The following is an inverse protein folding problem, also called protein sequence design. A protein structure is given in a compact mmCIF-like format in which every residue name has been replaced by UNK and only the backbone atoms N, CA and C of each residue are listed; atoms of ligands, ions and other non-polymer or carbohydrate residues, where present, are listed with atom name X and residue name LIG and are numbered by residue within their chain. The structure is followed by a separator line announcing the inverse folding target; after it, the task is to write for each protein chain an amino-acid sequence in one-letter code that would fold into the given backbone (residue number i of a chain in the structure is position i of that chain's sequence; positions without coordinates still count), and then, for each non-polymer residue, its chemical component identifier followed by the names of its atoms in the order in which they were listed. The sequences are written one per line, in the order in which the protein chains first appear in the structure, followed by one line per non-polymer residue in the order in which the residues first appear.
data_IF_618697726252
#
_entry.id   IF_618697726252
#
_cell.length_a   1.000
_cell.length_b   1.000
_cell.length_c   1.000
_cell.angle_alpha   90.00
_cell.angle_beta   90.00
_cell.angle_gamma   90.00
#
_symmetry.space_group_name_H-M   'P 1'
#
loop_
_entity.id
_entity.type
_entity.pdbx_description
1 polymer ?
#
# COMPACT_ATOMS: atom_id res chain seq x y z
N UNK A 1 45.66 -20.19 -30.80
CA UNK A 1 45.16 -20.62 -30.15
C UNK A 1 45.93 -21.05 -28.45
N UNK A 2 45.56 -20.33 -27.44
CA UNK A 2 46.91 -20.21 -26.35
C UNK A 2 46.20 -21.05 -25.57
N UNK A 3 47.00 -21.61 -25.08
CA UNK A 3 47.35 -22.72 -23.38
C UNK A 3 46.42 -22.43 -22.61
N UNK A 4 46.39 -21.03 -22.67
CA UNK A 4 45.36 -20.16 -21.71
C UNK A 4 43.45 -20.25 -21.87
N UNK A 5 43.28 -20.52 -23.41
CA UNK A 5 42.63 -20.61 -23.72
C UNK A 5 41.55 -22.05 -23.54
N UNK A 6 42.73 -22.55 -23.83
CA UNK A 6 41.85 -24.21 -23.70
C UNK A 6 41.54 -24.61 -22.15
N UNK A 7 42.84 -23.56 -21.50
CA UNK A 7 42.15 -23.60 -20.00
C UNK A 7 40.96 -22.96 -19.65
N UNK A 8 40.55 -22.00 -20.15
CA UNK A 8 39.13 -20.82 -19.40
C UNK A 8 38.07 -21.95 -20.18
N UNK A 9 38.27 -22.90 -21.56
CA UNK A 9 37.65 -23.39 -21.80
C UNK A 9 37.09 -24.89 -20.55
N UNK A 10 38.05 -24.99 -19.71
CA UNK A 10 38.36 -26.53 -19.34
C UNK A 10 37.06 -25.76 -18.38
N UNK A 11 37.34 -25.08 -17.68
CA UNK A 11 37.30 -24.22 -15.97
C UNK A 11 35.35 -24.07 -16.20
N UNK A 12 35.10 -23.99 -17.72
CA UNK A 12 33.37 -23.13 -17.77
C UNK A 12 33.74 -21.49 -17.43
N UNK A 13 34.76 -20.98 -17.54
CA UNK A 13 35.11 -19.88 -17.18
C UNK A 13 34.55 -19.21 -18.76
N UNK A 14 33.91 -19.93 -20.03
CA UNK A 14 34.48 -19.21 -20.86
C UNK A 14 32.37 -18.71 -21.50
N UNK A 15 31.68 -17.94 -20.80
CA UNK A 15 30.83 -17.06 -21.00
C UNK A 15 31.34 -15.98 -20.43
N UNK A 16 31.92 -14.70 -21.82
CA UNK A 16 32.43 -13.26 -21.55
C UNK A 16 31.08 -12.61 -20.73
N UNK A 17 31.21 -12.26 -19.67
CA UNK A 17 29.95 -11.44 -18.55
C UNK A 17 29.58 -10.43 -19.43
N UNK A 18 28.64 -10.44 -20.69
CA UNK A 18 28.29 -9.96 -21.92
C UNK A 18 27.35 -8.83 -21.08
N UNK A 19 27.92 -7.95 -21.59
CA UNK A 19 27.08 -6.30 -20.66
C UNK A 19 25.52 -7.02 -21.40
N UNK A 20 24.58 -6.17 -20.65
CA UNK A 20 23.23 -5.92 -19.98
C UNK A 20 22.41 -5.58 -21.64
N UNK A 21 22.91 -4.73 -21.91
CA UNK A 21 23.09 -4.02 -23.22
C UNK A 21 22.96 -4.46 -24.73
N UNK A 22 24.47 -5.54 -24.24
CA UNK A 22 24.61 -5.97 -25.83
C UNK A 22 23.78 -7.64 -26.12
N UNK A 23 23.36 -8.25 -24.67
CA UNK A 23 22.32 -9.17 -24.22
C UNK A 23 20.99 -8.84 -25.12
N UNK A 24 20.76 -7.48 -24.65
CA UNK A 24 19.44 -7.06 -25.13
C UNK A 24 19.53 -6.89 -26.73
N UNK A 25 20.33 -6.36 -27.34
CA UNK A 25 20.80 -6.16 -28.59
C UNK A 25 21.32 -7.24 -29.73
N UNK A 26 21.75 -8.33 -28.92
CA UNK A 26 21.52 -9.56 -29.65
C UNK A 26 20.23 -10.43 -29.92
N UNK A 27 19.12 -9.91 -28.83
CA UNK A 27 17.45 -10.70 -28.49
C UNK A 27 18.25 -11.65 -27.52
N UNK A 28 18.72 -11.82 -26.98
CA UNK A 28 18.76 -13.13 -26.12
C UNK A 28 18.42 -12.79 -24.93
N UNK A 29 17.17 -12.42 -24.69
CA UNK A 29 16.19 -11.83 -23.65
C UNK A 29 15.90 -13.10 -22.51
N UNK A 30 16.30 -14.23 -22.27
CA UNK A 30 16.13 -15.10 -21.07
C UNK A 30 17.17 -15.01 -20.88
N UNK A 31 18.77 -14.84 -21.09
CA UNK A 31 19.36 -14.69 -20.44
C UNK A 31 19.92 -13.26 -20.07
N UNK A 32 19.17 -12.21 -20.54
CA UNK A 32 19.18 -10.66 -20.31
C UNK A 32 18.61 -10.81 -18.61
N UNK A 33 17.38 -11.80 -19.00
CA UNK A 33 16.50 -11.61 -17.26
C UNK A 33 17.21 -12.31 -16.43
N UNK A 34 18.13 -13.39 -16.52
CA UNK A 34 19.74 -13.85 -15.73
C UNK A 34 19.91 -12.79 -14.93
N UNK A 35 20.44 -11.12 -15.46
CA UNK A 35 20.73 -10.36 -14.64
C UNK A 35 20.54 -10.01 -13.99
N UNK A 36 18.89 -9.85 -14.01
CA UNK A 36 17.96 -8.70 -12.61
C UNK A 36 17.47 -9.54 -11.52
N UNK A 37 17.46 -9.18 -10.59
CA UNK A 37 16.85 -9.83 -9.37
C UNK A 37 14.70 -9.59 -9.50
N UNK A 38 14.23 -10.60 -8.80
CA UNK A 38 12.70 -10.42 -8.97
C UNK A 38 12.69 -11.27 -7.58
N UNK A 39 11.46 -10.75 -7.01
CA UNK A 39 10.60 -10.72 -5.87
C UNK A 39 9.57 -11.60 -6.32
N UNK A 40 9.36 -12.60 -6.63
CA UNK A 40 8.15 -12.90 -7.24
C UNK A 40 7.33 -13.81 -6.20
N UNK A 41 8.00 -14.59 -5.66
CA UNK A 41 7.80 -15.64 -4.77
C UNK A 41 7.50 -14.80 -3.15
N UNK A 42 7.78 -14.09 -3.16
CA UNK A 42 7.72 -13.24 -1.74
C UNK A 42 6.48 -12.69 -1.75
N UNK A 43 6.30 -11.60 -3.11
CA UNK A 43 4.95 -11.24 -3.46
C UNK A 43 3.55 -11.86 -3.48
N UNK A 44 3.93 -13.21 -4.13
CA UNK A 44 2.78 -13.91 -4.56
C UNK A 44 2.41 -14.88 -3.03
N UNK A 45 2.75 -14.61 -2.08
CA UNK A 45 2.77 -15.12 -0.99
C UNK A 45 2.19 -13.62 -0.26
N UNK A 46 2.62 -12.81 -0.34
CA UNK A 46 1.89 -11.98 -0.01
C UNK A 46 0.69 -11.42 -0.44
N UNK A 47 0.26 -11.88 -1.62
CA UNK A 47 -1.29 -11.52 -2.33
C UNK A 47 -2.21 -12.76 -2.13
N UNK A 48 -1.28 -13.89 -1.50
CA UNK A 48 -2.44 -14.46 -0.69
C UNK A 48 -2.63 -14.69 0.52
N UNK A 49 -1.86 -13.66 1.43
CA UNK A 49 -2.60 -13.03 2.43
C UNK A 49 -3.14 -12.14 2.35
N UNK A 50 -3.24 -11.46 1.16
CA UNK A 50 -4.02 -9.89 1.27
C UNK A 50 -5.51 -10.23 0.43
N UNK A 51 -5.36 -11.31 -0.28
CA UNK A 51 -6.99 -11.82 -0.88
C UNK A 51 -7.53 -12.38 -0.14
N UNK A 52 -8.89 -12.19 1.00
CA UNK A 52 -9.32 -12.74 1.45
C UNK A 52 -9.71 -14.40 0.81
N UNK A 53 -10.11 -14.26 -0.28
CA UNK A 53 -10.63 -15.46 -1.05
C UNK A 53 -9.36 -16.77 -0.60
N UNK A 54 -8.11 -16.31 -0.86
CA UNK A 54 -6.68 -17.09 -0.90
C UNK A 54 -6.96 -17.27 0.27
N UNK A 55 -7.07 -17.16 1.43
CA UNK A 55 -6.25 -17.36 2.59
C UNK A 55 -6.70 -18.93 2.77
N UNK A 56 -5.53 -19.34 4.06
CA UNK A 56 -5.41 -20.79 3.91
C UNK A 56 -6.53 -21.62 4.49
N UNK A 57 -7.80 -20.88 5.54
CA UNK A 57 -9.10 -21.00 5.92
C UNK A 57 -10.18 -21.30 5.25
N UNK A 58 -9.93 -20.93 3.55
CA UNK A 58 -10.84 -20.81 2.69
C UNK A 58 -10.71 -22.10 2.00
N UNK A 59 -9.86 -22.34 1.70
CA UNK A 59 -9.01 -23.75 0.85
C UNK A 59 -9.10 -25.03 1.97
N UNK A 60 -9.34 -24.77 3.38
CA UNK A 60 -10.22 -26.26 4.27
C UNK A 60 -11.14 -26.58 3.88
N UNK A 61 -12.02 -26.73 2.79
CA UNK A 61 -13.53 -26.82 2.37
C UNK A 61 -13.61 -28.87 2.81
N UNK A 62 -15.09 -28.57 3.84
CA UNK A 62 -15.17 -29.87 3.82
C UNK A 62 -14.41 -30.72 4.70
N UNK A 63 -14.22 -31.59 5.39
CA UNK A 63 -13.90 -32.58 5.98
C UNK A 63 -14.77 -33.86 5.68
N UNK A 64 -14.18 -34.48 4.95
CA UNK A 64 -15.56 -35.95 4.68
C UNK A 64 -15.47 -37.01 6.39
N UNK A 65 -16.33 -36.94 6.55
CA UNK A 65 -17.02 -37.89 7.69
C UNK A 65 -16.85 -39.38 7.21
N UNK A 66 -16.65 -40.74 8.27
CA UNK A 66 -16.43 -41.70 7.84
C UNK A 66 -18.27 -42.34 7.55
N UNK A 67 -18.68 -42.00 6.74
CA UNK A 67 -19.77 -42.66 5.83
C UNK A 67 -20.15 -41.95 4.39
N UNK A 68 -19.28 -40.96 4.51
CA UNK A 68 -19.58 -40.41 2.74
C UNK A 68 -20.29 -39.24 2.90
N UNK A 69 -20.87 -38.53 4.33
CA UNK A 69 -21.57 -37.30 4.15
C UNK A 69 -20.36 -36.07 4.68
N UNK A 70 -20.83 -34.85 3.90
CA UNK A 70 -19.93 -34.01 4.14
C UNK A 70 -20.21 -33.15 4.83
N UNK A 71 -19.69 -32.87 5.92
CA UNK A 71 -20.03 -31.82 7.06
C UNK A 71 -19.57 -30.52 6.66
N UNK A 72 -20.35 -30.05 6.24
CA UNK A 72 -20.72 -28.26 6.29
C UNK A 72 -19.78 -27.94 7.57
N UNK A 73 -18.62 -26.90 6.27
CA UNK A 73 -17.54 -25.94 7.65
C UNK A 73 -17.55 -24.76 7.53
N UNK A 74 -17.96 -23.53 8.44
CA UNK A 74 -17.79 -22.86 8.17
C UNK A 74 -16.47 -21.78 7.98
N UNK A 75 -15.92 -21.45 6.59
CA UNK A 75 -14.98 -20.63 6.84
C UNK A 75 -14.94 -19.15 6.31
N UNK A 76 -14.48 -18.62 7.84
CA UNK A 76 -14.50 -17.10 7.79
C UNK A 76 -13.41 -16.97 7.77
N UNK A 77 -12.85 -16.10 6.73
CA UNK A 77 -11.68 -15.37 6.44
C UNK A 77 -11.87 -13.95 7.29
N UNK A 78 -10.73 -13.36 7.56
CA UNK A 78 -11.03 -11.76 7.97
C UNK A 78 -9.68 -11.32 7.60
N UNK A 79 -10.58 -10.28 6.84
CA UNK A 79 -9.33 -8.97 6.27
C UNK A 79 -8.10 -7.92 7.07
N UNK A 80 -7.98 -8.50 8.11
CA UNK A 80 -6.62 -7.77 9.04
C UNK A 80 -5.68 -7.15 8.56
N UNK A 81 -5.12 -7.60 7.26
CA UNK A 81 -3.97 -7.18 6.46
C UNK A 81 -4.81 -6.34 6.29
N UNK A 82 -5.49 -5.88 5.03
CA UNK A 82 -6.05 -5.27 4.78
C UNK A 82 -6.43 -3.86 5.28
N UNK A 83 -6.94 -4.05 6.63
CA UNK A 83 -6.77 -2.81 7.92
C UNK A 83 -5.46 -1.63 8.22
N UNK A 84 -4.80 -3.21 8.53
CA UNK A 84 -3.63 -2.65 8.77
C UNK A 84 -2.93 -1.72 8.12
N UNK A 85 -2.51 -1.88 6.53
CA UNK A 85 -1.96 -1.58 5.57
C UNK A 85 -2.98 -0.10 4.95
N UNK A 86 -4.22 -0.22 5.13
CA UNK A 86 -5.62 1.08 4.78
C UNK A 86 -5.36 2.24 6.00
N UNK A 87 -5.00 1.73 6.96
CA UNK A 87 -4.34 2.88 8.31
C UNK A 87 -2.82 3.33 8.11
N UNK A 88 -2.27 2.45 8.02
CA UNK A 88 -0.50 2.59 7.66
C UNK A 88 -0.65 3.68 6.45
N UNK A 89 -1.07 3.73 5.33
CA UNK A 89 -1.58 4.67 4.21
C UNK A 89 -2.51 5.60 4.30
N UNK A 90 -3.15 5.87 5.15
CA UNK A 90 -3.57 6.60 6.20
C UNK A 90 -2.94 7.82 6.80
N UNK A 91 -2.19 6.92 7.74
CA UNK A 91 -0.98 7.64 8.16
C UNK A 91 0.00 8.56 7.58
N UNK A 92 0.30 8.22 6.74
CA UNK A 92 1.40 8.31 5.62
C UNK A 92 0.97 9.71 4.99
N UNK A 93 -0.33 8.87 4.05
CA UNK A 93 -1.12 10.02 2.68
C UNK A 93 -1.86 10.45 2.71
N UNK A 94 -2.76 10.21 4.20
CA UNK A 94 -3.89 10.85 4.57
C UNK A 94 -4.12 12.68 4.62
N UNK A 95 -3.15 13.08 4.84
CA UNK A 95 -2.45 14.70 4.16
C UNK A 95 -2.20 14.59 2.77
N UNK A 96 -2.09 15.35 1.68
CA UNK A 96 -1.53 15.51 0.73
C UNK A 96 -0.01 16.03 0.86
N UNK A 97 1.14 16.04 -0.05
CA UNK A 97 2.69 16.19 -0.06
C UNK A 97 2.31 17.50 -0.26
N UNK A 98 3.36 18.46 0.08
CA UNK A 98 3.12 19.68 -0.14
C UNK A 98 4.79 20.01 -0.50
N UNK A 99 5.14 20.45 -1.33
CA UNK A 99 6.62 20.65 -2.36
C UNK A 99 6.82 22.30 -1.82
N UNK A 100 7.91 22.35 -0.99
CA UNK A 100 8.58 23.61 -1.07
C UNK A 100 9.98 24.00 -1.68
N UNK A 101 9.65 25.27 -2.49
CA UNK A 101 10.91 25.53 -3.75
C UNK A 101 11.73 26.40 -2.70
N UNK A 102 12.98 25.68 -2.48
CA UNK A 102 14.34 26.49 -2.06
C UNK A 102 14.67 27.54 -2.54
N UNK A 103 15.06 27.00 -4.12
CA UNK A 103 15.83 28.02 -4.77
C UNK A 103 14.85 29.66 -5.37
N UNK A 104 15.68 30.43 -5.92
CA UNK A 104 15.28 31.41 -5.74
C UNK A 104 15.46 31.90 -7.63
N UNK A 105 14.44 32.52 -8.30
CA UNK A 105 14.36 32.73 -9.67
C UNK A 105 14.24 31.14 -10.83
N UNK A 106 13.32 30.44 -9.82
CA UNK A 106 12.90 28.91 -10.50
C UNK A 106 11.41 28.73 -10.84
N UNK A 107 10.81 29.95 -10.52
CA UNK A 107 9.14 30.18 -10.10
C UNK A 107 8.41 29.02 -11.07
N UNK A 108 9.10 30.14 -12.53
CA UNK A 108 8.23 29.14 -13.46
C UNK A 108 8.24 27.29 -13.54
N UNK A 109 9.23 27.00 -13.53
CA UNK A 109 9.85 25.74 -13.33
C UNK A 109 9.30 24.98 -12.60
N UNK A 110 9.07 25.91 -11.35
CA UNK A 110 8.43 25.30 -10.12
C UNK A 110 6.66 24.91 -10.25
N UNK A 111 6.33 25.70 -10.91
CA UNK A 111 4.85 26.26 -11.13
C UNK A 111 4.60 24.67 -12.10
N UNK A 112 5.41 25.12 -13.49
CA UNK A 112 5.10 23.52 -14.09
C UNK A 112 5.33 22.54 -13.34
N UNK A 113 6.15 22.23 -12.51
CA UNK A 113 6.35 20.77 -11.62
C UNK A 113 5.47 20.66 -11.15
N UNK A 114 4.74 21.39 -10.30
CA UNK A 114 3.04 20.95 -9.63
C UNK A 114 2.33 20.79 -10.45
N UNK A 115 1.90 21.51 -11.72
CA UNK A 115 0.72 21.46 -12.62
C UNK A 115 0.88 20.03 -13.21
N UNK A 116 2.12 19.90 -13.56
CA UNK A 116 2.32 18.17 -13.44
C UNK A 116 2.09 16.86 -13.10
N UNK A 117 2.45 17.13 -11.92
CA UNK A 117 1.75 16.40 -10.37
C UNK A 117 0.72 16.71 -10.10
N UNK A 118 0.13 17.61 -10.42
CA UNK A 118 -1.69 17.54 -10.39
C UNK A 118 -2.44 17.25 -11.24
N UNK A 119 -2.14 17.13 -12.55
CA UNK A 119 -2.36 16.47 -13.89
C UNK A 119 -1.97 15.35 -13.58
N UNK A 120 -1.15 14.25 -13.28
CA UNK A 120 -1.29 13.28 -13.20
C UNK A 120 -1.81 12.43 -11.71
N UNK A 121 -2.83 13.67 -10.96
CA UNK A 121 -2.82 13.58 -9.46
C UNK A 121 -2.31 12.33 -8.60
N UNK A 122 -0.55 12.98 -8.72
CA UNK A 122 0.68 12.19 -8.08
C UNK A 122 0.22 12.04 -6.64
N UNK A 123 -0.71 12.56 -5.80
CA UNK A 123 -1.42 12.14 -3.93
C UNK A 123 -1.69 11.01 -4.40
N UNK A 124 -3.48 10.96 -5.02
CA UNK A 124 -3.64 9.32 -5.38
C UNK A 124 -2.98 8.65 -5.63
N UNK A 125 -1.96 9.00 -6.80
CA UNK A 125 -1.06 7.62 -6.95
C UNK A 125 -0.14 7.29 -6.07
N UNK A 126 0.03 8.43 -4.64
CA UNK A 126 0.85 8.07 -3.56
C UNK A 126 0.32 7.29 -2.94
N UNK A 127 -0.95 7.45 -2.68
CA UNK A 127 -1.73 6.67 -1.67
C UNK A 127 -2.00 5.09 -2.34
N UNK A 128 -2.11 4.89 -3.54
CA UNK A 128 -2.47 3.69 -4.07
C UNK A 128 -1.01 2.86 -4.16
N UNK A 129 0.21 3.77 -4.57
CA UNK A 129 1.49 3.06 -4.59
C UNK A 129 1.44 2.53 -3.43
N UNK A 130 1.78 3.17 -2.19
CA UNK A 130 1.82 2.67 -1.07
C UNK A 130 1.07 1.89 -0.39
N UNK A 131 -0.18 1.77 -0.78
CA UNK A 131 -1.11 0.69 -0.33
C UNK A 131 -0.46 -0.84 -1.16
N UNK A 132 0.12 -0.57 -2.62
CA UNK A 132 0.90 -1.88 -3.06
C UNK A 132 2.07 -2.24 -2.53
N UNK A 133 2.99 -1.12 -2.06
CA UNK A 133 4.24 -1.35 -1.41
C UNK A 133 3.77 -2.18 -0.27
N UNK A 134 2.90 -1.90 0.40
CA UNK A 134 2.75 -2.33 1.88
C UNK A 134 1.92 -3.95 1.98
N UNK A 135 1.56 -3.82 0.76
CA UNK A 135 0.74 -5.38 0.71
C UNK A 135 1.08 -6.10 -0.15
N UNK A 136 2.12 -6.13 -0.96
CA UNK A 136 2.78 -6.74 -2.26
C UNK A 136 4.50 -6.65 -1.59
N UNK A 137 4.60 -5.76 -1.04
CA UNK A 137 6.04 -5.98 -1.17
C UNK A 137 6.42 -5.36 -1.65
N UNK A 138 6.43 -5.04 -3.10
CA UNK A 138 7.19 -4.28 -4.33
C UNK A 138 6.07 -3.60 -4.96
N UNK A 139 6.54 -1.92 -6.22
CA UNK A 139 5.73 -1.50 -7.00
C UNK A 139 6.84 -0.54 -7.46
N UNK A 140 6.32 -0.13 -8.72
CA UNK A 140 7.23 0.92 -9.27
C UNK A 140 6.05 2.03 -9.96
N UNK A 141 6.45 2.68 -9.86
CA UNK A 141 5.93 4.18 -10.48
C UNK A 141 7.20 4.27 -12.22
N UNK A 142 6.22 3.66 -13.35
CA UNK A 142 7.11 4.21 -14.72
C UNK A 142 6.09 6.00 -15.56
N UNK A 143 6.91 6.63 -15.33
CA UNK A 143 7.08 8.16 -15.83
C UNK A 143 6.87 7.84 -17.77
N UNK A 144 6.13 8.45 -18.26
CA UNK A 144 5.70 7.88 -19.95
C UNK A 144 5.42 9.33 -20.45
N UNK A 145 6.64 9.67 -21.69
CA UNK A 145 6.05 11.14 -22.24
C UNK A 145 4.55 10.49 -23.00
N UNK A 146 3.90 11.62 -23.32
CA UNK A 146 2.43 11.49 -23.30
C UNK A 146 1.96 13.12 -24.26
N UNK A 147 1.27 12.82 -25.15
CA UNK A 147 0.62 13.93 -25.66
C UNK A 147 -1.05 13.79 -25.55
N UNK A 148 -1.17 15.08 -24.78
CA UNK A 148 -2.45 15.56 -24.58
C UNK A 148 -3.35 16.11 -25.96
N UNK A 149 -4.96 16.37 -26.06
CA UNK A 149 -5.49 16.32 -27.05
C UNK A 149 -4.99 18.24 -26.97
N UNK A 150 -4.22 19.04 -25.83
CA UNK A 150 -3.72 20.25 -26.42
C UNK A 150 -2.57 20.26 -27.03
N UNK A 151 -1.97 19.15 -27.12
CA UNK A 151 -0.92 19.72 -28.05
C UNK A 151 -0.27 20.29 -29.41
N UNK A 152 0.01 20.85 -29.52
CA UNK A 152 0.52 21.68 -30.82
C UNK A 152 -0.03 20.57 -32.28
N UNK A 153 -0.91 20.77 -32.51
CA UNK A 153 -1.70 20.07 -33.68
C UNK A 153 -0.60 20.37 -34.87
N UNK A 154 0.29 20.77 -35.26
CA UNK A 154 1.20 20.85 -36.38
C UNK A 154 2.74 20.38 -36.15
N UNK A 155 3.08 20.32 -34.77
CA UNK A 155 4.24 18.92 -34.63
C UNK A 155 4.04 18.04 -33.87
N UNK A 156 3.47 17.05 -34.35
CA UNK A 156 3.42 15.24 -33.80
C UNK A 156 4.41 14.86 -33.17
N UNK A 157 5.44 15.74 -33.16
CA UNK A 157 6.46 15.21 -32.76
C UNK A 157 6.94 15.11 -31.01
N UNK A 158 6.82 16.05 -30.66
CA UNK A 158 6.36 17.35 -29.59
C UNK A 158 5.48 16.23 -28.63
N UNK A 159 6.06 16.04 -27.27
CA UNK A 159 5.12 15.72 -26.25
C UNK A 159 5.43 16.65 -25.44
N UNK A 160 3.47 17.09 -24.69
CA UNK A 160 3.03 18.32 -23.77
C UNK A 160 2.99 17.95 -22.27
N UNK A 161 2.97 16.38 -22.26
CA UNK A 161 2.92 16.06 -20.81
C UNK A 161 3.24 15.01 -20.51
N UNK A 162 3.14 14.30 -19.50
CA UNK A 162 3.72 12.82 -18.45
C UNK A 162 2.83 12.72 -17.96
N UNK A 163 2.82 10.58 -18.38
CA UNK A 163 1.73 10.28 -17.89
C UNK A 163 2.43 9.23 -16.74
N UNK A 164 2.09 9.05 -15.20
CA UNK A 164 2.79 8.14 -14.50
C UNK A 164 1.44 6.99 -14.57
N UNK A 165 2.53 5.52 -14.79
CA UNK A 165 1.93 4.47 -14.66
C UNK A 165 2.52 3.67 -13.51
N UNK A 166 1.24 2.87 -12.68
CA UNK A 166 1.87 2.21 -11.51
C UNK A 166 2.03 0.73 -11.91
N UNK A 167 2.70 0.29 -11.56
CA UNK A 167 3.38 -1.21 -11.98
C UNK A 167 3.32 -2.04 -10.70
N UNK A 168 2.69 -3.39 -10.46
CA UNK A 168 2.17 -3.83 -9.31
C UNK A 168 1.97 -5.44 -9.97
N UNK A 169 2.44 -6.76 -9.12
CA UNK A 169 1.87 -7.81 -9.64
C UNK A 169 0.65 -8.35 -9.42
N UNK A 170 -0.11 -7.65 -8.44
CA UNK A 170 -1.66 -7.21 -8.79
C UNK A 170 -2.23 -6.86 -10.15
N UNK A 171 -1.63 -5.94 -10.74
CA UNK A 171 -1.71 -5.40 -11.65
C UNK A 171 -1.50 -6.23 -13.06
N UNK A 172 -0.55 -7.25 -13.00
CA UNK A 172 -0.57 -7.96 -13.98
C UNK A 172 1.14 -7.92 -14.69
N UNK A 173 1.86 -7.24 -13.72
CA UNK A 173 3.52 -6.66 -14.24
C UNK A 173 4.42 -7.02 -13.49
N UNK A 174 5.12 -8.16 -13.68
CA UNK A 174 6.43 -8.35 -12.97
C UNK A 174 7.83 -7.34 -13.31
N UNK A 175 8.18 -7.22 -11.91
CA UNK A 175 9.37 -5.83 -11.82
C UNK A 175 10.78 -6.55 -11.58
N UNK A 176 11.59 -6.78 -12.23
CA UNK A 176 12.80 -7.09 -12.79
C UNK A 176 13.99 -5.75 -12.22
N UNK A 177 14.49 -6.26 -11.51
CA UNK A 177 15.54 -4.70 -10.97
C UNK A 177 16.91 -5.04 -10.92
N UNK A 178 17.86 -4.36 -11.73
CA UNK A 178 19.37 -4.60 -11.66
C UNK A 178 20.12 -3.15 -11.49
N UNK A 179 20.76 -3.86 -9.93
CA UNK A 179 21.63 -2.94 -9.08
C UNK A 179 22.93 -2.91 -9.62
N UNK A 180 23.75 -1.84 -9.37
CA UNK A 180 25.66 -2.23 -9.49
C UNK A 180 25.94 -2.50 -7.90
N UNK A 181 27.38 -2.86 -7.92
CA UNK A 181 27.41 -3.21 -6.55
C UNK A 181 27.58 -2.71 -5.32
N UNK A 182 27.18 -0.94 -5.66
CA UNK A 182 26.98 0.33 -5.02
C UNK A 182 25.48 0.58 -4.51
N UNK A 183 24.22 -0.56 -5.08
CA UNK A 183 23.44 -0.50 -5.26
C UNK A 183 22.51 0.62 -5.64
N UNK A 184 23.33 1.04 -6.69
CA UNK A 184 22.78 2.45 -7.75
C UNK A 184 22.34 1.33 -8.53
N UNK A 185 20.34 2.04 -8.65
CA UNK A 185 19.99 1.45 -9.89
C UNK A 185 20.16 1.62 -11.57
N UNK A 186 20.38 0.24 -12.67
CA UNK A 186 21.22 0.48 -13.75
C UNK A 186 19.73 -0.01 -14.40
N UNK A 187 19.13 -0.96 -14.18
CA UNK A 187 18.27 -0.66 -15.31
C UNK A 187 17.11 -1.77 -14.49
N UNK A 188 15.75 -1.63 -14.97
CA UNK A 188 14.05 -2.08 -14.51
C UNK A 188 13.53 -2.78 -15.76
N UNK A 189 13.43 -3.98 -15.63
CA UNK A 189 12.70 -5.11 -16.43
C UNK A 189 11.30 -5.13 -16.24
N UNK A 190 10.13 -4.56 -17.17
CA UNK A 190 9.22 -4.89 -16.95
C UNK A 190 8.33 -6.41 -17.60
N UNK A 191 8.06 -7.45 -17.02
CA UNK A 191 7.24 -8.33 -17.84
C UNK A 191 5.97 -8.42 -18.19
N UNK A 192 5.22 -8.25 -18.42
CA UNK A 192 3.53 -8.14 -18.65
C UNK A 192 3.41 -9.16 -19.86
N UNK A 193 1.85 -8.97 -19.62
CA UNK A 193 0.75 -10.14 -21.18
C UNK A 193 0.04 -9.14 -21.53
N UNK A 194 -0.13 -8.65 -22.72
CA UNK A 194 -1.25 -8.03 -23.63
C UNK A 194 -2.17 -8.96 -24.53
N UNK A 195 -3.27 -9.00 -24.55
CA UNK A 195 -3.99 -9.53 -25.65
C UNK A 195 -4.55 -9.01 -26.28
N UNK A 196 -3.23 -9.53 -27.78
CA UNK A 196 -3.65 -8.81 -29.25
C UNK A 196 -4.79 -10.10 -29.92
N UNK A 197 -6.00 -9.87 -30.93
CA UNK A 197 -6.52 -10.77 -31.21
C UNK A 197 -6.83 -12.33 -30.84
N UNK A 198 -7.24 -12.21 -29.60
CA UNK A 198 -7.39 -13.54 -28.67
C UNK A 198 -6.09 -14.29 -28.39
N UNK A 199 -4.85 -13.35 -28.88
CA UNK A 199 -3.47 -14.11 -28.41
C UNK A 199 -3.16 -13.39 -27.27
N UNK A 200 -2.34 -14.16 -26.35
CA UNK A 200 -1.56 -13.01 -25.11
C UNK A 200 0.10 -13.18 -25.53
N UNK A 201 0.54 -11.80 -25.69
CA UNK A 201 1.78 -11.55 -26.00
C UNK A 201 2.52 -11.28 -25.13
N UNK A 202 3.83 -11.79 -25.08
CA UNK A 202 4.40 -11.64 -23.94
C UNK A 202 5.22 -10.96 -23.57
N UNK A 203 5.65 -9.41 -23.37
CA UNK A 203 6.16 -8.63 -23.20
C UNK A 203 7.36 -8.42 -22.14
N UNK A 204 8.40 -7.91 -22.56
CA UNK A 204 10.01 -7.60 -21.68
C UNK A 204 10.64 -6.29 -22.14
N UNK A 205 10.00 -4.79 -21.78
CA UNK A 205 10.75 -4.02 -21.24
C UNK A 205 11.55 -3.75 -20.79
N UNK A 206 13.01 -3.10 -21.01
CA UNK A 206 13.90 -3.04 -20.12
C UNK A 206 13.72 -1.61 -20.45
N UNK A 207 14.09 -0.80 -19.15
CA UNK A 207 14.31 0.69 -18.99
C UNK A 207 15.63 0.94 -18.59
N UNK A 208 16.29 1.63 -19.11
CA UNK A 208 17.73 2.18 -19.02
C UNK A 208 17.63 3.21 -19.01
N UNK A 209 19.13 3.90 -18.53
CA UNK A 209 19.56 5.60 -18.76
C UNK A 209 19.13 6.24 -20.19
N UNK A 210 20.00 5.61 -21.17
CA UNK A 210 20.36 6.21 -22.35
C UNK A 210 19.38 5.35 -23.43
N UNK A 211 19.14 3.99 -23.30
CA UNK A 211 18.20 3.15 -24.01
C UNK A 211 17.07 2.43 -23.70
N UNK A 212 15.70 2.83 -24.06
CA UNK A 212 14.57 1.70 -23.43
C UNK A 212 14.33 0.75 -24.48
N UNK A 213 14.32 -0.45 -24.31
CA UNK A 213 14.17 -1.76 -25.46
C UNK A 213 12.96 -2.30 -25.14
N UNK A 214 12.01 -2.25 -26.07
CA UNK A 214 10.85 -2.55 -26.12
C UNK A 214 10.80 -4.52 -26.67
N UNK A 215 11.10 -5.56 -25.83
CA UNK A 215 10.25 -6.54 -26.37
C UNK A 215 9.50 -7.40 -26.48
N UNK A 216 9.00 -7.92 -27.23
CA UNK A 216 7.65 -8.73 -27.61
C UNK A 216 8.18 -10.22 -28.01
N UNK A 217 7.46 -11.48 -27.54
CA UNK A 217 7.70 -12.27 -28.19
C UNK A 217 6.93 -12.82 -29.13
N UNK A 218 7.03 -13.03 -30.08
CA UNK A 218 6.33 -13.05 -31.84
C UNK A 218 7.04 -14.78 -32.17
N UNK A 219 5.71 -15.56 -32.53
CA UNK A 219 5.89 -17.19 -33.02
C UNK A 219 7.31 -17.20 -32.54
N UNK A 220 7.66 -17.63 -31.36
CA UNK A 220 8.59 -18.33 -30.65
C UNK A 220 9.66 -17.38 -30.75
N UNK A 221 10.12 -16.17 -31.40
CA UNK A 221 11.54 -15.67 -31.05
C UNK A 221 10.97 -13.86 -30.08
N UNK A 222 12.16 -13.32 -29.65
CA UNK A 222 11.91 -12.04 -29.10
C UNK A 222 11.63 -11.24 -30.62
N UNK A 223 11.42 -10.06 -30.66
CA UNK A 223 11.63 -8.79 -31.22
C UNK A 223 11.95 -7.90 -30.38
N UNK A 224 13.19 -7.08 -30.83
CA UNK A 224 13.79 -5.98 -30.22
C UNK A 224 13.83 -4.33 -30.54
N UNK A 225 12.77 -3.67 -29.64
CA UNK A 225 12.79 -2.46 -30.28
C UNK A 225 13.65 -1.70 -29.81
N UNK A 226 14.30 -1.16 -29.88
CA UNK A 226 15.49 0.30 -29.18
C UNK A 226 15.11 1.43 -29.21
N UNK A 227 14.78 2.40 -28.32
CA UNK A 227 14.61 3.39 -28.30
C UNK A 227 15.24 4.44 -27.40
N UNK A 228 15.64 5.82 -27.83
CA UNK A 228 16.63 6.46 -27.59
C UNK A 228 15.84 6.79 -25.92
N UNK A 229 16.03 6.70 -24.75
CA UNK A 229 16.15 7.24 -23.70
C UNK A 229 15.74 9.51 -23.49
N UNK A 230 15.06 9.92 -24.25
CA UNK A 230 14.95 11.43 -24.24
C UNK A 230 15.50 12.02 -22.46
N UNK A 231 15.06 11.47 -21.46
CA UNK A 231 15.33 11.83 -20.28
C UNK A 231 16.36 11.71 -20.13
N UNK A 232 17.26 10.80 -20.47
CA UNK A 232 18.55 10.51 -19.74
C UNK A 232 18.53 9.68 -18.68
N UNK A 233 17.49 9.33 -17.87
CA UNK A 233 17.45 8.75 -16.86
C UNK A 233 16.61 7.89 -16.75
N UNK A 234 16.58 6.78 -15.35
CA UNK A 234 15.62 5.10 -15.58
C UNK A 234 13.91 6.23 -15.43
N UNK A 235 13.30 6.14 -16.24
CA UNK A 235 12.08 6.36 -16.10
C UNK A 235 11.18 6.27 -15.00
N UNK A 236 11.64 5.20 -14.03
CA UNK A 236 11.55 4.06 -13.55
C UNK A 236 11.60 4.84 -12.03
N UNK A 237 10.45 4.68 -10.97
CA UNK A 237 10.76 4.20 -9.64
C UNK A 237 10.51 3.37 -8.82
N UNK A 238 11.12 2.48 -8.47
CA UNK A 238 10.90 1.70 -7.95
C UNK A 238 11.18 1.21 -6.51
N UNK A 239 9.79 0.92 -5.72
CA UNK A 239 10.01 0.73 -4.01
C UNK A 239 10.09 -0.58 -3.86
N UNK A 240 10.59 -0.93 -2.94
CA UNK A 240 10.69 -2.29 -2.30
C UNK A 240 11.04 -2.52 -0.97
N UNK A 241 10.05 -3.34 -0.22
CA UNK A 241 10.19 -3.73 1.26
C UNK A 241 10.53 -4.75 1.33
N UNK A 242 11.08 -5.14 2.72
CA UNK A 242 11.47 -6.65 2.97
C UNK A 242 10.51 -7.26 3.12
N UNK A 243 9.33 -7.32 4.14
CA UNK A 243 8.25 -7.36 4.20
C UNK A 243 7.00 -6.72 4.22
N UNK A 244 6.14 -7.28 4.44
CA UNK A 244 4.13 -6.80 4.25
C UNK A 244 4.14 -5.57 5.78
N UNK A 245 3.67 -5.18 5.93
CA UNK A 245 3.28 -4.74 7.29
C UNK A 245 2.48 -5.45 7.97
N UNK A 246 1.91 -6.66 7.64
CA UNK A 246 1.08 -7.50 8.28
C UNK A 246 2.07 -9.04 8.67
N UNK A 247 2.83 -8.87 7.98
CA UNK A 247 3.69 -9.97 8.15
C UNK A 247 4.02 -10.76 9.24
N UNK A 248 4.63 -9.86 10.37
CA UNK A 248 4.66 -10.25 11.76
C UNK A 248 3.52 -10.74 12.84
N UNK A 249 2.48 -10.36 11.80
CA UNK A 249 0.86 -10.84 13.03
C UNK A 249 0.05 -11.83 12.16
N UNK A 250 0.55 -12.52 11.07
CA UNK A 250 0.22 -13.19 10.11
C UNK A 250 -0.21 -14.53 10.66
N UNK A 251 0.41 -15.35 11.96
CA UNK A 251 0.07 -16.63 12.84
C UNK A 251 -0.66 -15.99 13.87
N UNK A 252 -0.95 -14.87 13.87
CA UNK A 252 -1.77 -14.65 15.19
C UNK A 252 -3.45 -14.36 14.21
N UNK A 253 -3.12 -13.88 12.92
CA UNK A 253 -4.63 -13.78 12.71
C UNK A 253 -4.89 -15.09 11.67
N UNK A 254 -4.22 -15.77 11.21
CA UNK A 254 -4.55 -17.19 10.91
C UNK A 254 -5.28 -18.16 12.31
N UNK A 255 -4.47 -17.89 13.21
CA UNK A 255 -5.30 -18.16 15.00
C UNK A 255 -6.28 -17.81 14.95
N UNK A 256 -7.04 -16.28 14.96
CA UNK A 256 -8.14 -16.19 14.88
C UNK A 256 -9.05 -16.39 14.08
N UNK A 257 -9.11 -16.29 12.29
CA UNK A 257 -9.97 -17.08 11.80
C UNK A 257 -9.80 -18.04 11.84
N UNK A 258 -9.09 -19.37 12.32
CA UNK A 258 -9.67 -20.70 12.90
C UNK A 258 -10.34 -20.80 13.94
N UNK A 259 -10.22 -19.96 15.07
CA UNK A 259 -11.25 -19.94 15.90
C UNK A 259 -12.47 -19.20 15.90
N UNK A 260 -12.85 -18.23 15.10
CA UNK A 260 -13.88 -17.67 14.74
C UNK A 260 -14.55 -18.59 13.55
N UNK A 261 -13.71 -19.84 12.95
CA UNK A 261 -14.44 -20.38 12.06
C UNK A 261 -15.09 -21.78 12.61
N UNK A 262 -14.08 -22.66 13.83
CA UNK A 262 -14.11 -23.33 14.71
C UNK A 262 -15.82 -23.03 15.51
N UNK A 263 -15.72 -21.51 15.93
CA UNK A 263 -16.83 -21.42 16.87
C UNK A 263 -17.80 -21.19 15.79
N UNK A 264 -18.22 -20.95 14.57
CA UNK A 264 -19.09 -20.74 13.58
C UNK A 264 -19.54 -22.30 13.50
N UNK A 265 -18.69 -23.65 13.66
CA UNK A 265 -19.27 -25.07 13.35
C UNK A 265 -19.49 -24.86 14.50
N UNK A 266 -19.13 -25.00 15.82
CA UNK A 266 -19.99 -25.36 17.24
C UNK A 266 -20.81 -24.64 17.09
N UNK A 267 -21.82 -23.48 17.21
CA UNK A 267 -22.68 -22.87 16.80
C UNK A 267 -23.69 -23.65 16.00
N UNK A 268 -23.44 -23.72 15.11
CA UNK A 268 -24.18 -24.65 14.41
C UNK A 268 -24.59 -26.06 14.76
N UNK A 269 -24.19 -26.50 14.80
CA UNK A 269 -24.18 -27.91 15.69
C UNK A 269 -25.31 -27.96 16.86
N UNK A 270 -24.24 -26.78 18.32
CA UNK A 270 -25.33 -26.44 19.48
C UNK A 270 -26.59 -26.05 18.64
N UNK A 271 -27.24 -25.51 17.68
CA UNK A 271 -28.09 -25.40 17.22
C UNK A 271 -29.43 -26.67 16.76
N UNK A 272 -28.86 -27.40 16.40
CA UNK A 272 -29.25 -28.85 16.82
C UNK A 272 -28.61 -30.08 17.40
N UNK A 273 -28.93 -29.92 18.43
CA UNK A 273 -28.24 -30.74 19.46
C UNK A 273 -28.38 -32.17 19.46
N UNK A 274 -27.90 -33.49 20.33
CA UNK A 274 -27.91 -34.33 19.81
C UNK A 274 -28.50 -34.98 21.11
N UNK A 275 -29.40 -35.79 20.82
CA UNK A 275 -30.37 -36.28 21.96
C UNK A 275 -29.66 -37.89 22.30
N UNK A 276 -28.99 -38.24 23.49
CA UNK A 276 -28.34 -38.72 24.09
C UNK A 276 -29.31 -39.97 24.89
N UNK A 277 -29.48 -41.25 24.58
CA UNK A 277 -30.25 -41.88 25.41
C UNK A 277 -29.62 -42.93 26.15
N UNK A 278 -29.46 -43.25 27.56
CA UNK A 278 -28.72 -44.01 28.43
C UNK A 278 -29.48 -44.71 29.02
N UNK A 279 -29.37 -46.69 28.46
CA UNK A 279 -30.23 -47.91 29.27
C UNK A 279 -30.80 -48.48 27.61
N UNK A 280 -31.19 -49.58 28.89
CA UNK A 280 -31.26 -51.24 27.56
C UNK A 280 -32.45 -51.05 27.02
N UNK A 281 -33.73 -50.37 27.48
CA UNK A 281 -34.75 -50.47 26.12
C UNK A 281 -35.28 -48.52 26.46
N UNK A 282 -35.42 -48.08 25.08
CA UNK A 282 -36.01 -46.39 24.86
C UNK A 282 -37.31 -46.48 24.51
N UNK A 283 -38.35 -46.08 24.73
CA UNK A 283 -39.38 -46.59 24.37
C UNK A 283 -39.47 -45.92 23.03
N UNK A 284 -40.94 -45.53 22.08
CA UNK A 284 -41.05 -45.17 20.61
C UNK A 284 -40.74 -44.00 20.65
N UNK A 285 -40.37 -43.36 19.97
CA UNK A 285 -39.35 -41.79 19.52
C UNK A 285 -40.72 -40.93 19.26
N UNK A 286 -41.14 -39.62 19.48
CA UNK A 286 -42.19 -38.90 18.93
C UNK A 286 -41.89 -38.96 17.26
N UNK A 287 -43.18 -38.63 17.37
CA UNK A 287 -43.19 -38.67 15.67
C UNK A 287 -42.61 -37.14 15.34
N UNK A 288 -41.88 -37.04 13.91
CA UNK A 288 -41.00 -35.85 14.10
C UNK A 288 -42.20 -34.64 13.35
N UNK A 289 -43.70 -34.77 13.45
CA UNK A 289 -44.62 -33.69 12.87
C UNK A 289 -45.16 -33.42 14.12
N UNK A 290 -45.25 -33.59 15.39
CA UNK A 290 -45.98 -33.15 16.76
C UNK A 290 -45.28 -32.05 17.28
N UNK A 291 -45.74 -30.73 17.64
CA UNK A 291 -45.49 -29.84 18.38
C UNK A 291 -44.80 -30.25 20.06
N UNK A 292 -45.11 -31.19 20.54
CA UNK A 292 -44.92 -31.70 21.73
C UNK A 292 -43.93 -32.72 21.94
N UNK A 293 -42.83 -33.15 22.02
CA UNK A 293 -41.35 -33.58 21.90
C UNK A 293 -41.19 -34.90 23.49
N UNK A 294 -42.23 -35.49 23.71
CA UNK A 294 -41.58 -36.24 24.66
C UNK A 294 -40.97 -37.70 25.10
N UNK A 295 -40.05 -37.42 25.35
CA UNK A 295 -39.11 -39.00 25.62
C UNK A 295 -39.35 -39.73 26.58
N UNK A 296 -40.15 -40.69 26.73
CA UNK A 296 -40.46 -41.30 27.59
C UNK A 296 -39.06 -42.41 27.90
N UNK A 297 -38.68 -42.05 29.35
CA UNK A 297 -37.44 -43.02 30.01
C UNK A 297 -38.08 -43.86 31.02
N UNK A 298 -37.83 -45.33 30.88
CA UNK A 298 -38.08 -46.51 31.95
C UNK A 298 -36.44 -46.58 32.47
N UNK A 299 -37.43 -47.28 34.21
CA UNK A 299 -36.05 -47.58 35.17
C UNK A 299 -34.84 -47.19 35.02
N UNK A 300 -34.08 -46.22 35.64
CA UNK A 300 -32.59 -46.08 35.13
C UNK A 300 -32.03 -45.18 34.09
N UNK A 301 -32.65 -45.13 33.45
CA UNK A 301 -32.37 -44.56 32.14
C UNK A 301 -32.33 -43.31 32.09
N UNK A 302 -31.46 -42.70 31.41
CA UNK A 302 -31.04 -41.06 31.42
C UNK A 302 -31.58 -40.43 29.70
N UNK A 303 -31.85 -39.31 29.82
CA UNK A 303 -31.11 -38.54 28.58
C UNK A 303 -30.95 -36.89 29.08
N UNK A 304 -30.02 -36.90 28.46
CA UNK A 304 -29.25 -35.86 28.00
C UNK A 304 -28.94 -35.02 26.50
N UNK A 305 -28.78 -34.04 26.61
CA UNK A 305 -28.16 -33.10 25.03
C UNK A 305 -26.58 -33.45 25.24
N UNK A 306 -26.28 -33.64 24.33
CA UNK A 306 -25.23 -33.65 24.27
C UNK A 306 -24.61 -32.35 24.14
N UNK A 307 -23.95 -31.31 25.08
CA UNK A 307 -23.89 -30.10 24.82
C UNK A 307 -22.40 -30.12 24.67
N UNK A 308 -21.62 -29.70 23.70
CA UNK A 308 -19.74 -29.59 23.67
C UNK A 308 -19.51 -28.44 24.42
N UNK A 309 -18.63 -29.57 25.43
CA UNK A 309 -17.77 -28.77 26.57
C UNK A 309 -16.72 -27.94 25.74
N UNK A 310 -16.75 -26.79 25.45
CA UNK A 310 -16.06 -25.48 24.93
C UNK A 310 -15.68 -24.80 26.19
N UNK A 311 -15.01 -24.30 26.70
CA UNK A 311 -14.82 -23.20 27.66
C UNK A 311 -15.38 -21.99 26.92
N UNK A 312 -16.49 -21.43 26.61
CA UNK A 312 -16.88 -20.75 26.05
C UNK A 312 -15.85 -19.41 26.04
N UNK A 313 -15.41 -19.11 27.48
CA UNK A 313 -14.92 -18.02 27.89
C UNK A 313 -13.32 -17.79 27.57
N UNK A 314 -12.70 -19.34 27.15
CA UNK A 314 -11.31 -19.27 26.95
C UNK A 314 -11.34 -18.94 25.49
N UNK A 315 -12.33 -19.46 25.09
CA UNK A 315 -12.43 -19.35 23.18
C UNK A 315 -12.32 -17.62 23.35
N UNK A 316 -13.27 -17.08 23.69
CA UNK A 316 -13.60 -15.40 24.15
C UNK A 316 -12.37 -14.57 24.32
N UNK A 317 -11.70 -14.93 25.45
CA UNK A 317 -10.56 -14.48 25.84
C UNK A 317 -9.35 -14.60 24.94
N UNK A 318 -8.99 -15.93 24.05
CA UNK A 318 -8.22 -15.98 23.09
C UNK A 318 -8.42 -15.09 22.07
N UNK A 319 -9.35 -15.21 21.58
CA UNK A 319 -10.34 -14.13 20.48
C UNK A 319 -9.29 -12.42 20.63
N UNK A 320 -10.29 -12.07 22.11
CA UNK A 320 -9.91 -10.71 22.23
C UNK A 320 -7.85 -10.73 22.43
N UNK A 321 -7.74 -11.24 22.55
CA UNK A 321 -6.24 -11.25 22.63
C UNK A 321 -5.12 -11.48 21.52
N UNK A 322 -5.81 -12.07 20.92
CA UNK A 322 -5.16 -12.26 19.68
C UNK A 322 -5.51 -10.61 18.73
N UNK A 323 -6.62 -10.68 19.07
CA UNK A 323 -6.96 -8.65 19.02
C UNK A 323 -6.41 -8.28 19.00
N UNK A 324 -5.77 -7.64 20.60
CA UNK A 324 -5.18 -6.74 21.40
C UNK A 324 -3.68 -6.97 20.59
N UNK A 325 -3.25 -8.09 20.37
CA UNK A 325 -1.63 -8.07 20.16
C UNK A 325 -1.77 -7.77 18.52
N UNK A 326 -2.29 -8.14 17.59
CA UNK A 326 -2.35 -8.04 16.48
C UNK A 326 -2.43 -6.24 16.31
N UNK A 327 -2.97 -5.44 16.85
CA UNK A 327 -2.81 -4.06 17.16
C UNK A 327 -1.92 -3.80 17.55
N UNK A 328 -1.90 -3.92 18.98
CA UNK A 328 -0.67 -3.58 19.46
C UNK A 328 0.92 -3.64 18.97
N UNK A 329 1.06 -5.10 18.06
CA UNK A 329 2.56 -5.03 17.72
C UNK A 329 2.53 -4.65 15.64
N UNK A 330 1.19 -4.19 15.38
CA UNK A 330 0.98 -3.66 14.06
C UNK A 330 1.11 -1.89 14.64
N UNK A 331 1.31 -1.38 15.06
CA UNK A 331 0.36 0.18 15.88
C UNK A 331 -0.62 0.84 14.50
N UNK A 332 -1.75 -0.14 14.95
CA UNK A 332 -2.77 -0.13 14.11
C UNK A 332 -3.84 0.19 15.18
N UNK A 333 -4.42 1.51 15.17
CA UNK A 333 -5.33 1.85 16.30
C UNK A 333 -6.74 1.15 16.30
N UNK A 334 -7.57 0.59 17.46
CA UNK A 334 -8.66 -0.33 17.54
C UNK A 334 -9.59 1.05 17.44
N UNK A 335 -10.51 1.49 16.40
CA UNK A 335 -11.53 2.62 16.78
C UNK A 335 -12.60 1.95 17.31
N UNK A 336 -12.69 1.00 17.91
CA UNK A 336 -14.00 0.44 18.33
C UNK A 336 -14.62 1.63 19.29
N UNK A 337 -15.82 1.19 18.94
CA UNK A 337 -16.98 2.56 19.97
C UNK A 337 -16.59 1.57 21.37
N UNK A 338 -16.07 0.75 21.92
CA UNK A 338 -16.22 0.93 23.93
C UNK A 338 -15.08 1.39 23.75
N UNK A 339 -13.66 1.06 22.74
CA UNK A 339 -12.45 1.91 23.68
C UNK A 339 -12.69 3.19 23.55
N UNK A 340 -13.16 3.39 22.17
CA UNK A 340 -13.42 5.49 22.34
C UNK A 340 -13.86 5.70 23.17
N UNK A 341 -15.15 4.97 23.74
CA UNK A 341 -16.15 5.54 25.20
C UNK A 341 -15.69 5.19 26.48
N UNK A 342 -14.40 4.10 26.33
CA UNK A 342 -14.00 3.46 27.79
C UNK A 342 -12.80 4.58 28.20
N UNK A 343 -11.78 5.04 26.92
CA UNK A 343 -10.99 5.76 26.68
C UNK A 343 -10.83 7.18 27.72
N UNK A 344 -12.19 7.80 27.06
CA UNK A 344 -12.84 9.39 27.28
C UNK A 344 -11.39 10.50 26.59
N UNK A 345 -11.70 9.81 25.13
CA UNK A 345 -10.74 10.27 24.29
C UNK A 345 -11.56 12.11 23.53
N UNK A 346 -11.76 12.78 24.88
CA UNK A 346 -12.65 14.45 25.13
C UNK A 346 -11.60 15.24 24.20
N UNK A 347 -10.56 14.83 24.79
CA UNK A 347 -9.34 15.94 24.39
C UNK A 347 -8.97 15.51 22.81
N UNK A 348 -8.38 16.56 22.33
CA UNK A 348 -7.16 16.92 20.78
C UNK A 348 -6.11 15.53 21.65
N UNK A 349 -5.86 16.17 22.48
CA UNK A 349 -4.06 15.55 23.38
C UNK A 349 -4.45 14.38 23.35
N UNK A 350 -5.33 13.45 23.93
CA UNK A 350 -5.77 11.95 24.13
C UNK A 350 -5.78 11.32 23.05
N UNK A 351 -6.11 12.05 22.13
CA UNK A 351 -6.55 11.79 20.39
C UNK A 351 -5.13 11.33 19.66
N UNK A 352 -4.29 12.50 20.24
CA UNK A 352 -3.17 12.17 19.56
C UNK A 352 -2.33 11.26 20.21
N UNK A 353 -2.61 11.10 21.51
CA UNK A 353 -1.98 9.99 22.32
C UNK A 353 -2.31 8.70 21.70
N UNK A 354 -3.24 8.27 21.36
CA UNK A 354 -3.85 7.05 20.93
C UNK A 354 -3.16 6.32 19.73
N UNK A 355 -3.20 7.79 18.58
CA UNK A 355 -2.31 7.90 17.76
C UNK A 355 -1.07 7.69 17.79
N UNK A 356 -0.41 8.31 18.63
CA UNK A 356 1.01 8.42 18.81
C UNK A 356 2.33 7.19 18.17
N UNK A 357 1.79 6.04 18.58
CA UNK A 357 2.31 4.96 17.68
C UNK A 357 1.97 4.51 16.59
N UNK A 358 0.94 4.71 15.85
CA UNK A 358 0.46 5.08 14.03
C UNK A 358 1.66 6.18 13.70
N UNK A 359 1.67 7.27 14.54
CA UNK A 359 2.02 8.37 13.83
C UNK A 359 3.54 8.17 14.10
N UNK A 360 4.19 7.82 14.70
CA UNK A 360 5.79 6.91 14.69
C UNK A 360 6.20 6.53 13.82
N UNK A 361 5.38 4.84 13.42
CA UNK A 361 5.63 4.37 12.21
C UNK A 361 5.20 5.19 10.90
N UNK A 362 4.41 6.24 10.71
CA UNK A 362 4.73 6.84 9.70
C UNK A 362 5.92 7.76 9.27
N UNK A 363 6.16 8.37 10.86
CA UNK A 363 7.52 9.02 10.47
C UNK A 363 8.68 8.56 10.52
N UNK A 364 8.96 7.09 10.56
CA UNK A 364 9.90 6.22 10.64
C UNK A 364 10.09 5.90 9.13
N UNK A 365 8.90 6.15 8.03
CA UNK A 365 8.49 5.94 6.70
C UNK A 365 9.07 7.06 5.97
N UNK A 366 8.98 8.47 6.59
CA UNK A 366 8.77 9.48 5.68
C UNK A 366 10.48 9.63 5.33
N UNK A 367 11.72 9.16 5.76
CA UNK A 367 12.95 9.46 5.61
C UNK A 367 12.99 8.42 3.53
N UNK A 368 12.37 7.45 3.94
CA UNK A 368 12.36 6.68 2.82
C UNK A 368 11.29 7.30 1.82
N UNK A 369 10.65 7.45 1.85
CA UNK A 369 9.34 8.24 1.04
C UNK A 369 10.28 9.72 0.22
N UNK A 370 10.34 10.62 0.96
CA UNK A 370 11.36 11.44 0.55
C UNK A 370 12.05 11.15 -0.37
N UNK A 371 12.95 10.10 0.13
CA UNK A 371 14.01 9.93 -1.39
C UNK A 371 13.33 9.18 -2.55
N UNK A 372 12.48 8.39 -2.40
CA UNK A 372 11.74 8.35 -3.48
C UNK A 372 11.02 9.38 -4.34
N UNK A 373 10.25 10.57 -3.83
CA UNK A 373 9.39 10.93 -3.67
C UNK A 373 10.59 12.29 -4.55
N UNK A 374 11.69 12.30 -4.25
CA UNK A 374 13.09 12.87 -4.80
C UNK A 374 13.35 12.46 -6.17
N UNK A 375 13.28 11.66 -6.15
CA UNK A 375 13.57 10.66 -7.65
C UNK A 375 12.47 11.22 -8.52
N UNK A 376 11.39 10.75 -8.08
CA UNK A 376 10.47 11.13 -9.02
C UNK A 376 10.39 12.53 -9.29
N UNK A 377 10.57 13.44 -8.18
CA UNK A 377 10.80 14.88 -9.08
C UNK A 377 11.87 15.10 -9.69
N UNK A 378 12.95 14.64 -9.85
CA UNK A 378 14.41 13.98 -10.43
C UNK A 378 13.65 13.82 -11.72
N UNK A 379 12.97 12.60 -12.10
CA UNK A 379 12.06 12.52 -13.12
C UNK A 379 11.47 13.30 -13.61
N UNK A 380 10.69 13.62 -13.05
CA UNK A 380 10.09 15.16 -13.63
C UNK A 380 10.64 16.04 -14.22
N UNK A 381 11.15 17.02 -13.58
CA UNK A 381 12.27 18.37 -13.93
C UNK A 381 13.00 17.42 -14.97
N UNK A 382 13.32 16.03 -15.29
CA UNK A 382 14.00 15.67 -16.70
C UNK A 382 13.21 15.79 -17.75
N UNK A 383 11.86 15.73 -17.62
CA UNK A 383 11.20 15.52 -18.46
C UNK A 383 10.88 17.11 -18.66
N UNK A 384 10.56 17.94 -18.38
CA UNK A 384 10.54 19.14 -18.37
C UNK A 384 11.41 20.13 -19.07
N UNK A 385 12.60 20.04 -18.82
CA UNK A 385 13.89 20.55 -19.64
C UNK A 385 14.22 20.10 -20.90
N UNK A 386 14.11 18.59 -20.90
CA UNK A 386 14.45 17.89 -22.09
C UNK A 386 13.20 17.31 -23.43
N UNK A 387 11.98 17.38 -22.64
CA UNK A 387 10.89 17.01 -23.88
C UNK A 387 9.49 17.80 -24.06
N UNK A 388 9.38 18.98 -22.17
CA UNK A 388 8.49 19.55 -22.53
C UNK A 388 8.82 20.76 -23.18
N UNK A 389 9.37 21.44 -22.32
CA UNK A 389 10.24 23.10 -22.31
C UNK A 389 11.43 22.98 -22.15
N UNK A 390 12.06 22.76 -23.50
CA UNK A 390 13.99 22.72 -23.36
C UNK A 390 14.15 24.62 -22.97
N UNK A 391 13.60 25.80 -23.21
CA UNK A 391 13.80 26.64 -22.41
C UNK A 391 14.02 26.98 -21.22
N UNK A 392 13.07 26.23 -20.35
CA UNK A 392 13.69 26.80 -19.09
C UNK A 392 14.43 25.89 -18.50
N UNK A 393 15.51 25.10 -19.55
CA UNK A 393 16.83 24.29 -18.91
C UNK A 393 18.10 24.48 -17.04
N UNK A 394 17.79 26.09 -17.58
CA UNK A 394 18.53 26.82 -17.17
C UNK A 394 17.78 27.03 -15.38
N UNK A 395 16.65 27.08 -15.22
CA UNK A 395 16.10 27.37 -14.05
C UNK A 395 15.47 25.99 -13.42
N UNK A 396 15.60 24.84 -14.62
CA UNK A 396 15.13 23.43 -13.91
C UNK A 396 16.25 23.04 -13.02
N UNK A 397 17.34 23.02 -13.59
CA UNK A 397 18.89 22.92 -13.14
C UNK A 397 18.93 23.27 -11.58
N UNK A 398 18.62 24.77 -11.43
CA UNK A 398 18.49 25.41 -10.27
C UNK A 398 17.49 25.04 -9.24
N UNK A 399 16.35 24.56 -9.87
CA UNK A 399 15.47 24.35 -8.75
C UNK A 399 15.83 23.06 -7.72
N UNK A 400 15.52 23.68 -6.71
CA UNK A 400 15.84 22.95 -5.06
C UNK A 400 14.46 22.55 -4.83
N UNK A 401 13.90 21.34 -4.44
CA UNK A 401 12.63 21.27 -4.33
C UNK A 401 12.62 20.48 -2.84
N UNK A 402 11.86 20.42 -1.66
CA UNK A 402 11.85 19.83 -0.76
C UNK A 402 10.06 19.55 0.07
N UNK A 403 10.30 18.22 0.36
CA UNK A 403 9.36 17.41 0.33
C UNK A 403 9.11 17.70 1.85
N UNK A 404 7.36 18.11 2.32
CA UNK A 404 6.63 17.91 3.56
C UNK A 404 5.45 17.60 3.48
N UNK A 405 5.89 16.37 4.49
CA UNK A 405 4.13 15.50 4.78
C UNK A 405 3.63 16.47 5.46
N UNK A 406 2.13 16.21 5.39
CA UNK A 406 0.72 16.93 6.16
C UNK A 406 0.60 16.02 6.92
N UNK A 407 0.11 16.26 8.36
CA UNK A 407 -0.51 15.61 9.87
C UNK A 407 -1.73 15.22 9.51
N UNK A 408 -1.68 13.84 9.54
CA UNK A 408 -3.37 12.89 8.84
C UNK A 408 -4.40 12.85 10.25
N UNK A 409 -4.04 13.85 11.54
CA UNK A 409 -5.15 13.43 12.06
C UNK A 409 -6.22 15.38 12.04
N UNK A 410 -6.83 15.00 12.84
CA UNK A 410 -7.78 16.21 12.44
C UNK A 410 -7.17 17.52 13.46
N UNK A 411 -6.93 18.46 12.89
CA UNK A 411 -6.49 19.67 13.91
C UNK A 411 -7.63 20.31 15.18
N UNK A 412 -7.31 20.28 16.12
CA UNK A 412 -8.26 20.68 17.31
C UNK A 412 -7.96 22.28 16.97
N UNK A 413 -8.82 22.65 16.15
CA UNK A 413 -9.00 23.98 15.99
C UNK A 413 -9.38 24.74 16.87
N UNK A 414 -10.31 23.75 17.97
CA UNK A 414 -10.90 24.69 19.48
C UNK A 414 -9.66 24.87 20.00
N UNK A 415 -8.46 24.25 20.63
CA UNK A 415 -7.57 23.95 21.47
C UNK A 415 -6.86 24.75 20.78
N UNK A 416 -6.73 25.41 19.72
CA UNK A 416 -5.43 25.58 18.72
C UNK A 416 -5.87 27.29 19.66
N UNK A 417 -6.94 27.65 18.65
CA UNK A 417 -7.41 29.13 19.23
C UNK A 417 -7.60 29.54 20.44
N UNK A 418 -8.37 28.88 21.29
CA UNK A 418 -8.07 28.86 22.78
C UNK A 418 -6.10 29.04 23.55
N UNK A 419 -5.30 28.31 23.33
CA UNK A 419 -3.79 28.41 23.14
C UNK A 419 -3.90 30.05 22.56
N UNK A 420 -3.94 30.26 21.65
CA UNK A 420 -3.79 31.39 20.68
C UNK A 420 -4.45 32.84 21.63
N UNK A 421 -5.39 32.42 22.33
CA UNK A 421 -6.31 33.61 22.69
C UNK A 421 -5.52 33.80 23.97
N UNK A 422 -5.69 32.95 24.55
CA UNK A 422 -4.55 32.59 25.58
C UNK A 422 -3.22 33.44 26.20
N UNK A 423 -2.24 32.92 24.89
CA UNK A 423 -1.55 33.50 24.38
C UNK A 423 -0.83 34.97 24.19
N UNK A 424 -1.85 35.62 23.46
CA UNK A 424 -2.35 36.96 22.98
C UNK A 424 -2.78 37.83 24.06
N UNK A 425 -3.44 37.01 25.06
CA UNK A 425 -4.46 37.75 26.44
C UNK A 425 -3.62 38.27 27.40
N UNK A 426 -3.61 37.47 28.04
CA UNK A 426 -2.96 38.68 29.75
C UNK A 426 -1.75 38.89 29.84
N UNK A 427 -0.73 38.01 29.51
CA UNK A 427 0.20 38.39 29.19
C UNK A 427 0.80 37.84 27.84
N UNK A 428 1.07 38.75 27.04
CA UNK A 428 1.14 38.29 26.04
C UNK A 428 2.56 37.70 25.62
N UNK A 429 2.90 36.41 25.22
CA UNK A 429 4.32 35.73 24.41
C UNK A 429 4.26 35.69 23.57
N UNK A 430 3.29 36.27 22.97
CA UNK A 430 2.96 36.12 21.13
C UNK A 430 2.42 37.55 20.70
N UNK A 431 2.64 37.98 19.81
CA UNK A 431 2.16 39.16 18.89
C UNK A 431 0.93 39.04 18.39
N UNK A 432 -0.17 39.67 17.89
CA UNK A 432 -1.53 39.71 17.52
C UNK A 432 -0.92 39.32 16.33
N UNK A 433 -0.30 39.60 15.00
CA UNK A 433 -0.15 39.48 14.38
C UNK A 433 0.35 38.16 13.65
N UNK A 434 1.52 37.71 14.61
CA UNK A 434 2.04 36.44 14.50
C UNK A 434 0.95 35.23 14.96
N UNK A 435 -0.10 35.82 15.69
CA UNK A 435 -1.54 34.90 16.27
C UNK A 435 -2.35 34.71 15.20
N UNK A 436 -2.81 35.57 14.14
CA UNK A 436 -3.21 35.65 12.98
C UNK A 436 -2.46 34.53 12.05
N UNK A 437 -1.40 35.52 11.76
CA UNK A 437 -0.44 34.19 10.90
C UNK A 437 -1.16 32.66 11.34
N UNK A 438 -0.54 32.34 12.34
CA UNK A 438 -0.80 31.20 12.97
C UNK A 438 -2.25 30.59 13.11
N UNK A 439 -3.30 31.42 12.56
CA UNK A 439 -4.73 30.56 12.70
C UNK A 439 -5.13 30.06 11.98
N UNK A 440 -5.48 29.06 12.01
CA UNK A 440 -5.84 27.47 10.88
C UNK A 440 -6.78 27.82 9.95
N UNK A 441 -8.04 28.92 10.22
CA UNK A 441 -8.83 29.19 9.72
C UNK A 441 -8.60 30.20 8.95
N UNK A 442 -7.43 30.92 8.96
CA UNK A 442 -7.64 32.20 8.67
C UNK A 442 -6.26 32.17 6.87
N UNK A 443 -6.84 32.10 5.94
CA UNK A 443 -6.16 31.59 4.95
C UNK A 443 -5.17 32.83 3.84
N UNK A 444 -5.52 34.27 4.18
CA UNK A 444 -4.53 35.42 4.27
C UNK A 444 -4.11 36.22 5.80
N UNK A 445 -3.37 35.66 5.99
CA UNK A 445 -3.21 36.75 6.97
C UNK A 445 -2.86 38.44 6.89
N UNK A 446 -2.76 38.53 6.00
CA UNK A 446 -2.18 40.08 5.75
C UNK A 446 -3.49 40.76 5.49
N UNK A 447 -4.53 40.04 4.23
CA UNK A 447 -5.38 40.73 4.53
C UNK A 447 -6.86 40.86 5.71
N UNK A 448 -6.72 39.82 6.57
CA UNK A 448 -7.30 39.62 8.08
C UNK A 448 -6.99 40.62 9.14
N UNK A 449 -5.59 40.62 9.28
CA UNK A 449 -4.89 41.96 9.70
C UNK A 449 -5.03 43.33 9.53
N UNK A 450 -5.27 44.06 7.98
CA UNK A 450 -5.98 44.87 7.75
C UNK A 450 -7.58 45.46 8.27
N UNK A 451 -8.35 44.16 8.04
CA UNK A 451 -9.94 44.08 8.74
C UNK A 451 -9.99 44.49 9.91
N UNK A 452 -9.30 43.69 10.94
CA UNK A 452 -8.46 44.00 11.99
C UNK A 452 -8.36 45.09 12.87
N UNK A 453 -7.28 45.84 11.61
CA UNK A 453 -7.00 47.33 12.23
C UNK A 453 -8.38 48.34 11.64
N UNK A 454 -8.86 47.33 10.53
CA UNK A 454 -9.95 48.81 10.23
C UNK A 454 -11.41 48.48 11.00
N UNK A 455 -11.58 47.30 11.42
CA UNK A 455 -12.36 47.54 12.90
C UNK A 455 -12.25 47.92 14.24
N UNK A 456 -11.06 47.80 14.30
CA UNK A 456 -10.50 48.73 16.31
C UNK A 456 -10.69 49.96 15.56
N UNK A 457 -10.12 50.43 15.00
CA UNK A 457 -10.75 52.47 14.18
C UNK A 457 -12.08 52.30 14.07
N UNK A 458 -12.79 51.42 13.87
CA UNK A 458 -14.56 51.96 13.96
C UNK A 458 -15.37 52.15 15.40
N UNK A 459 -14.42 51.32 16.31
CA UNK A 459 -14.71 51.60 17.44
C UNK A 459 -15.18 52.52 18.27
N UNK A 460 -16.72 53.57 18.48
CA UNK A 460 -16.21 54.64 18.73
C UNK A 460 -15.75 54.05 20.65
N UNK A 461 -14.67 55.16 20.66
CA UNK A 461 -13.96 55.05 21.89
C UNK A 461 -15.37 55.83 22.89
N UNK A 462 -16.56 55.24 24.07
CA UNK A 462 -16.73 56.01 25.10
C UNK A 462 -16.03 55.77 26.54
#
# INVERSE_FOLDING_TARGET
MSIIDKLKKFIGMEEEDKDLVTLLTEGSIEKAKGKFSTRTAMIDKCLEQWNTEDHEITSKQSRKLVKGDLLHSWNLPIAYQRKIVSMAVAFLYGAPIKLKQQSKGTDKAFALLQDLRDDMRMDAKNQECATLQMSETECAKLFVEYRDSDADPTDTTKFNSVKCILLARSKGDIIHVSFDSFGVLRAVGREYKVRYNNKDIEHFDVYTAETNFFCNRQSGRWEVEPKINLIGKIPIVVRQQKESESHIVEPLIKRREYLTSARADVNTRSGDPILVLEGDRVGDLPDAEKTAKVVHLKNGSKAYYLVPQMSVDMVKDEKEDLKELIHYITDTPDLSMDKMMSSGLKSGKAIEMAFFGSTLKSKSKHGYEAEMIDRENEILKAFIYKVIDTSLEGEVKKLKVTVEFGNPLPDNMEDFVNILSVATGSKPIMSRKTAVELNPMIKDADAENKLIDTEEMSIPIE
#
